data_IF_212580736163
#
_entry.id   IF_212580736163
#
_cell.length_a   1.000
_cell.length_b   1.000
_cell.length_c   1.000
_cell.angle_alpha   90.00
_cell.angle_beta   90.00
_cell.angle_gamma   90.00
#
_symmetry.space_group_name_H-M   'P 1'
#
loop_
_entity.id
_entity.type
_entity.pdbx_description
1 polymer ?
#
# COMPACT_ATOMS: atom_id res chain seq x y z
N UNK A 1 12.32 -22.40 11.14
CA UNK A 1 12.48 -20.87 10.42
C UNK A 1 12.46 -21.25 8.69
N UNK A 2 10.83 -21.11 8.33
CA UNK A 2 10.84 -21.21 6.72
C UNK A 2 11.78 -20.40 5.45
N UNK A 3 12.59 -20.85 5.64
CA UNK A 3 13.45 -20.32 4.11
C UNK A 3 12.93 -20.08 2.95
N UNK A 4 12.55 -18.48 2.96
CA UNK A 4 11.45 -18.91 1.40
C UNK A 4 12.32 -19.09 0.29
N UNK A 5 11.76 -20.12 -0.54
CA UNK A 5 12.19 -20.52 -2.04
C UNK A 5 13.36 -19.22 -3.01
N UNK A 6 12.76 -17.96 -2.66
CA UNK A 6 13.73 -17.22 -3.26
C UNK A 6 15.28 -17.16 -1.87
N UNK A 7 14.91 -16.81 -1.10
CA UNK A 7 16.20 -17.21 -0.01
C UNK A 7 17.15 -18.28 -0.40
N UNK A 8 16.71 -19.39 -0.98
CA UNK A 8 17.18 -20.97 -1.25
C UNK A 8 18.21 -20.82 -2.74
N UNK A 9 17.64 -19.96 -3.39
CA UNK A 9 18.45 -19.31 -4.95
C UNK A 9 19.32 -18.58 -4.46
N UNK A 10 19.27 -17.73 -3.52
CA UNK A 10 20.44 -16.56 -3.29
C UNK A 10 21.38 -16.85 -2.12
N UNK A 11 21.25 -17.58 -1.58
CA UNK A 11 22.00 -18.55 -0.82
C UNK A 11 22.76 -19.36 -2.32
N UNK A 12 22.10 -20.07 -2.94
CA UNK A 12 22.91 -20.80 -3.79
C UNK A 12 23.54 -20.11 -4.89
N UNK A 13 23.14 -18.82 -5.58
CA UNK A 13 23.80 -17.88 -6.25
C UNK A 13 25.30 -17.79 -5.18
N UNK A 14 24.99 -16.94 -4.12
CA UNK A 14 26.11 -16.45 -3.28
C UNK A 14 27.35 -17.76 -2.72
N UNK A 15 26.80 -18.98 -2.72
CA UNK A 15 28.05 -20.51 -2.58
C UNK A 15 28.37 -20.55 -3.93
N UNK A 16 27.70 -20.13 -5.16
CA UNK A 16 27.82 -20.67 -6.31
C UNK A 16 29.16 -19.31 -6.58
N UNK A 17 28.72 -18.26 -6.85
CA UNK A 17 29.98 -16.83 -6.19
C UNK A 17 31.05 -17.47 -5.73
N UNK A 18 30.94 -17.98 -4.03
CA UNK A 18 31.88 -18.13 -3.35
C UNK A 18 33.03 -19.15 -4.32
N UNK A 19 32.27 -20.13 -4.24
CA UNK A 19 32.96 -21.11 -5.25
C UNK A 19 33.86 -20.74 -6.80
N UNK A 20 33.40 -20.11 -7.47
CA UNK A 20 34.03 -19.25 -8.48
C UNK A 20 35.18 -18.72 -7.81
N UNK A 21 34.81 -17.85 -7.31
CA UNK A 21 36.36 -16.65 -6.45
C UNK A 21 36.92 -17.68 -5.64
N UNK A 22 36.49 -18.65 -5.17
CA UNK A 22 37.52 -20.03 -4.72
C UNK A 22 38.46 -20.76 -5.72
N UNK A 23 37.69 -21.24 -6.80
CA UNK A 23 38.37 -21.70 -7.60
C UNK A 23 39.15 -20.51 -8.76
N UNK A 24 39.12 -19.81 -8.81
CA UNK A 24 39.48 -18.28 -9.51
C UNK A 24 41.34 -18.17 -8.09
N UNK A 25 40.72 -18.26 -6.76
CA UNK A 25 41.86 -17.95 -5.84
C UNK A 25 43.15 -19.17 -6.09
N UNK A 26 42.57 -20.34 -6.77
CA UNK A 26 43.36 -21.71 -6.55
C UNK A 26 44.61 -21.42 -7.84
N UNK A 27 43.74 -20.48 -9.00
CA UNK A 27 44.92 -20.09 -10.55
C UNK A 27 45.71 -19.36 -10.06
N UNK A 28 46.23 -18.26 -9.09
CA UNK A 28 46.63 -17.38 -8.77
C UNK A 28 47.56 -17.14 -7.42
N UNK A 29 48.76 -16.69 -7.49
CA UNK A 29 49.65 -16.91 -6.40
C UNK A 29 49.61 -15.78 -5.18
N UNK A 30 48.20 -15.60 -5.07
CA UNK A 30 47.84 -14.77 -3.57
C UNK A 30 46.64 -15.54 -3.04
N UNK A 31 46.42 -16.66 -2.51
CA UNK A 31 45.41 -17.61 -1.95
C UNK A 31 45.47 -16.66 -0.82
N UNK A 32 46.47 -16.03 -0.06
CA UNK A 32 46.12 -15.12 1.17
C UNK A 32 44.90 -13.85 0.83
N UNK A 33 44.88 -13.30 -0.07
CA UNK A 33 44.16 -12.36 -0.75
C UNK A 33 42.63 -12.30 -0.99
N UNK A 34 42.41 -13.59 -1.23
CA UNK A 34 41.37 -14.35 -1.82
C UNK A 34 40.50 -14.88 -0.62
N UNK A 35 41.12 -15.67 0.35
CA UNK A 35 40.70 -16.30 1.46
C UNK A 35 40.36 -15.04 2.33
N UNK A 36 41.52 -13.80 2.63
CA UNK A 36 40.41 -12.50 3.05
C UNK A 36 39.35 -11.74 2.50
N UNK A 37 39.61 -11.46 1.25
CA UNK A 37 38.41 -11.15 0.30
C UNK A 37 37.19 -12.04 0.43
N UNK A 38 37.31 -13.37 0.85
CA UNK A 38 35.98 -14.03 1.47
C UNK A 38 35.40 -14.03 2.67
N UNK A 39 36.76 -13.94 3.81
CA UNK A 39 36.17 -13.57 5.04
C UNK A 39 35.28 -12.10 4.95
N UNK A 40 35.68 -11.19 4.45
CA UNK A 40 34.93 -9.94 4.51
C UNK A 40 33.79 -9.81 4.04
N UNK A 41 33.72 -10.74 2.86
CA UNK A 41 32.41 -10.94 2.34
C UNK A 41 31.39 -11.23 2.67
N UNK A 42 31.72 -12.54 3.92
CA UNK A 42 31.17 -13.65 5.04
C UNK A 42 30.80 -12.55 6.37
N UNK A 43 31.88 -11.97 6.44
CA UNK A 43 31.84 -10.90 7.72
C UNK A 43 30.10 -9.96 7.16
N UNK A 44 30.74 -9.25 6.27
CA UNK A 44 29.24 -8.40 5.06
C UNK A 44 27.79 -8.94 5.17
N UNK A 45 28.01 -10.27 4.94
CA UNK A 45 26.93 -11.11 4.66
C UNK A 45 26.27 -11.27 6.46
N UNK A 46 26.65 -11.78 7.22
CA UNK A 46 26.55 -11.82 8.51
C UNK A 46 26.11 -10.77 8.75
N UNK A 47 26.72 -9.51 9.12
CA UNK A 47 26.15 -8.45 9.27
C UNK A 47 24.71 -7.77 8.80
N UNK A 48 24.74 -7.82 7.11
CA UNK A 48 23.58 -8.16 6.52
C UNK A 48 22.06 -8.66 6.73
N UNK A 49 22.55 -9.85 7.26
CA UNK A 49 21.38 -10.95 7.64
C UNK A 49 20.86 -10.25 8.88
N UNK A 50 21.76 -9.82 10.04
CA UNK A 50 21.63 -10.10 11.44
C UNK A 50 21.29 -8.28 11.94
N UNK A 51 21.52 -8.22 11.01
CA UNK A 51 20.72 -6.33 11.06
C UNK A 51 19.65 -6.10 10.88
N UNK A 52 18.77 -4.79 11.88
CA UNK A 52 17.58 -4.95 11.56
C UNK A 52 16.62 -3.25 11.21
N UNK A 53 17.65 -2.52 10.33
CA UNK A 53 17.71 -1.28 10.01
C UNK A 53 16.53 -1.45 8.55
N UNK A 54 17.56 -2.17 7.77
CA UNK A 54 18.09 -2.28 5.59
C UNK A 54 16.76 -3.40 5.62
N UNK A 55 15.89 -3.47 5.20
CA UNK A 55 15.20 -4.78 3.95
C UNK A 55 15.69 -5.01 3.33
N UNK A 56 16.24 -4.51 2.50
CA UNK A 56 16.83 -4.46 1.07
C UNK A 56 18.08 -5.31 1.64
N UNK A 57 19.24 -4.51 2.11
CA UNK A 57 20.68 -5.66 2.78
C UNK A 57 19.94 -7.44 3.43
N UNK A 58 19.18 -7.07 3.94
CA UNK A 58 18.80 -8.59 5.32
C UNK A 58 18.39 -9.19 3.93
N UNK A 59 17.16 -8.56 3.09
CA UNK A 59 16.62 -9.97 2.14
C UNK A 59 17.55 -10.28 0.97
N UNK A 60 18.46 -9.24 0.81
CA UNK A 60 19.84 -9.65 -0.36
C UNK A 60 21.20 -8.91 0.22
N UNK A 61 21.70 -10.09 1.02
CA UNK A 61 22.57 -9.71 1.91
C UNK A 61 24.04 -9.41 0.21
N UNK A 62 24.88 -8.60 0.77
CA UNK A 62 26.03 -8.24 -0.50
C UNK A 62 25.65 -7.77 -2.02
N UNK A 63 24.96 -8.44 -2.70
CA UNK A 63 24.38 -7.81 -3.89
C UNK A 63 23.60 -6.30 -3.28
N UNK A 64 22.71 -6.75 -2.51
CA UNK A 64 21.83 -5.27 -2.08
C UNK A 64 22.89 -4.17 -2.01
N UNK A 65 24.22 -3.77 -1.51
CA UNK A 65 25.01 -2.89 -1.73
C UNK A 65 25.09 -2.46 -3.01
N UNK A 66 25.32 -3.36 -3.81
CA UNK A 66 25.65 -2.59 -5.56
C UNK A 66 24.48 -1.39 -5.78
N UNK A 67 22.83 -1.81 -5.26
CA UNK A 67 21.82 -0.83 -5.73
C UNK A 67 22.47 0.55 -4.49
N UNK A 68 22.92 0.53 -3.64
CA UNK A 68 23.07 1.86 -2.84
C UNK A 68 23.95 2.17 -4.00
N UNK A 69 25.01 1.77 -4.13
CA UNK A 69 26.75 2.22 -4.92
C UNK A 69 25.74 2.75 -6.41
N UNK A 70 24.77 2.13 -7.09
CA UNK A 70 24.46 2.37 -7.92
C UNK A 70 23.44 3.73 -7.73
N UNK A 71 22.45 3.82 -6.58
CA UNK A 71 21.85 4.81 -6.47
C UNK A 71 22.79 5.97 -5.97
N UNK A 72 24.00 5.98 -5.09
CA UNK A 72 25.00 6.87 -5.07
C UNK A 72 25.72 7.43 -6.09
N UNK A 73 26.07 6.89 -7.40
CA UNK A 73 26.61 7.05 -8.53
C UNK A 73 25.39 7.51 -9.99
N UNK A 74 24.76 7.42 -9.22
CA UNK A 74 23.33 7.66 -10.09
C UNK A 74 23.20 9.10 -10.14
N UNK A 75 23.46 9.94 -9.64
CA UNK A 75 23.06 11.41 -9.75
C UNK A 75 24.19 12.12 -10.94
N UNK A 76 25.17 11.74 -10.77
CA UNK A 76 26.54 11.83 -11.42
C UNK A 76 26.17 11.49 -13.12
N UNK A 77 25.68 10.14 -13.29
CA UNK A 77 25.18 9.35 -14.71
C UNK A 77 24.16 10.41 -14.96
N UNK A 78 23.24 10.52 -14.12
CA UNK A 78 22.03 11.29 -14.90
C UNK A 78 22.35 12.51 -15.03
N UNK A 79 23.03 13.23 -14.62
CA UNK A 79 23.16 14.88 -14.56
C UNK A 79 24.12 14.72 -15.50
N UNK A 80 24.82 13.85 -16.36
CA UNK A 80 25.83 14.21 -17.80
C UNK A 80 25.02 13.47 -18.68
N UNK A 81 24.07 12.13 -18.68
CA UNK A 81 23.62 11.46 -19.89
C UNK A 81 22.25 11.31 -19.66
N UNK A 82 21.40 11.22 -18.83
CA UNK A 82 19.62 11.10 -18.83
C UNK A 82 19.22 12.28 -18.25
N UNK A 83 19.49 13.26 -17.62
CA UNK A 83 18.79 14.57 -17.71
C UNK A 83 17.42 14.75 -16.74
N UNK A 84 16.87 14.08 -16.29
CA UNK A 84 15.63 14.38 -15.46
C UNK A 84 15.14 12.95 -13.91
N UNK A 85 14.83 14.07 -13.26
CA UNK A 85 14.11 13.38 -12.11
C UNK A 85 12.95 13.29 -11.68
N UNK A 86 12.12 13.61 -12.70
CA UNK A 86 10.47 13.37 -12.77
C UNK A 86 10.33 12.22 -13.49
N UNK A 87 11.01 12.05 -14.51
CA UNK A 87 10.54 11.08 -15.74
C UNK A 87 9.72 9.65 -14.59
N UNK A 88 10.55 8.99 -13.73
CA UNK A 88 10.33 7.93 -13.10
C UNK A 88 8.40 7.57 -12.81
N UNK A 89 7.71 6.59 -13.47
CA UNK A 89 6.39 6.35 -13.14
C UNK A 89 6.44 4.98 -12.01
N UNK A 90 5.18 5.06 -11.46
CA UNK A 90 4.10 6.10 -10.99
C UNK A 90 4.54 7.77 -10.57
N UNK A 91 6.16 7.43 -9.74
CA UNK A 91 6.19 8.54 -8.53
C UNK A 91 7.72 8.78 -9.13
N UNK A 92 7.97 10.20 -9.34
CA UNK A 92 9.26 10.62 -9.88
C UNK A 92 10.04 10.48 -7.99
N UNK A 93 11.68 10.90 -8.97
CA UNK A 93 12.68 10.48 -7.53
C UNK A 93 12.38 11.32 -6.47
N UNK A 94 12.32 12.74 -6.84
CA UNK A 94 11.91 13.82 -5.89
C UNK A 94 11.08 13.55 -5.23
N UNK A 95 9.65 13.10 -5.40
CA UNK A 95 8.66 12.57 -4.24
C UNK A 95 9.13 11.53 -3.29
N UNK A 96 9.67 10.15 -4.33
CA UNK A 96 10.08 9.26 -3.61
C UNK A 96 11.18 9.46 -2.09
N UNK A 97 12.22 10.73 -2.77
CA UNK A 97 13.20 10.72 -1.90
C UNK A 97 12.00 11.83 -0.37
N UNK A 98 12.00 12.41 -0.71
CA UNK A 98 11.00 13.34 0.53
C UNK A 98 10.16 12.59 1.19
N UNK A 99 9.46 11.12 0.61
CA UNK A 99 8.53 10.30 1.64
C UNK A 99 9.65 9.78 2.21
N UNK A 100 10.98 9.42 2.08
CA UNK A 100 12.11 8.43 2.62
C UNK A 100 12.75 9.45 3.58
N UNK A 101 12.90 10.70 3.55
CA UNK A 101 13.70 11.74 4.37
C UNK A 101 12.47 11.92 5.05
N UNK A 102 11.44 12.53 5.15
CA UNK A 102 10.58 12.37 5.99
C UNK A 102 10.07 10.98 6.63
N UNK A 103 10.11 10.00 6.16
CA UNK A 103 9.94 8.62 7.07
C UNK A 103 10.93 8.51 8.08
N UNK A 104 11.99 8.99 7.57
CA UNK A 104 13.39 8.90 8.61
C UNK A 104 13.79 9.78 9.99
N UNK A 105 12.60 10.76 9.69
CA UNK A 105 12.70 12.25 10.80
C UNK A 105 14.10 13.53 9.72
N UNK A 106 13.99 12.70 8.62
CA UNK A 106 15.44 13.83 8.04
C UNK A 106 14.47 14.89 7.70
N UNK A 107 15.27 16.35 7.54
CA UNK A 107 15.18 17.23 7.05
C UNK A 107 14.85 17.09 5.32
N UNK A 108 13.46 17.61 4.71
CA UNK A 108 13.37 17.47 3.47
C UNK A 108 13.19 18.75 2.69
N UNK A 109 13.43 19.69 3.29
CA UNK A 109 13.50 20.91 2.10
C UNK A 109 14.77 20.62 1.27
N UNK A 110 14.92 21.25 0.40
CA UNK A 110 15.96 21.28 -0.55
C UNK A 110 14.96 22.61 -0.95
N UNK A 111 16.83 23.51 -0.29
CA UNK A 111 16.00 25.14 -1.00
C UNK A 111 17.16 25.14 -2.85
N UNK A 112 16.42 25.27 -3.41
CA UNK A 112 16.24 25.07 -4.88
C UNK A 112 15.18 25.48 -5.49
N UNK A 113 15.46 26.39 -6.83
CA UNK A 113 13.95 27.10 -7.54
C UNK A 113 13.61 26.04 -8.28
N UNK A 114 12.16 26.21 -8.80
CA UNK A 114 11.82 25.04 -9.60
C UNK A 114 12.16 24.51 -10.80
N UNK A 115 12.80 23.49 -10.52
CA UNK A 115 12.47 22.12 -11.92
C UNK A 115 11.37 22.25 -12.75
N UNK A 116 10.19 22.23 -12.27
CA UNK A 116 9.22 22.37 -13.19
C UNK A 116 8.69 22.43 -14.60
N UNK A 117 8.25 22.74 -15.62
CA UNK A 117 7.87 23.09 -16.61
C UNK A 117 6.39 23.97 -15.85
N UNK A 118 6.43 25.16 -15.24
CA UNK A 118 4.98 25.87 -14.94
C UNK A 118 4.56 25.94 -15.73
N UNK A 119 4.36 26.13 -17.25
CA UNK A 119 4.08 26.42 -18.80
C UNK A 119 3.35 25.54 -19.28
N UNK A 120 3.93 24.30 -18.82
CA UNK A 120 3.45 22.67 -19.67
C UNK A 120 1.30 22.85 -19.42
N UNK A 121 0.78 22.26 -20.12
CA UNK A 121 -0.74 22.21 -19.86
C UNK A 121 -1.10 21.37 -18.54
N UNK A 122 -2.24 21.68 -17.92
CA UNK A 122 -1.86 20.90 -16.98
C UNK A 122 -1.51 21.40 -15.62
N UNK A 123 -0.41 22.47 -15.45
CA UNK A 123 0.05 22.75 -14.53
C UNK A 123 -0.70 23.87 -13.27
N UNK A 124 -0.53 23.27 -12.49
CA UNK A 124 -1.44 23.89 -10.82
C UNK A 124 -0.53 24.93 -10.38
N UNK A 125 -0.71 25.99 -10.18
CA UNK A 125 -0.23 26.75 -9.37
C UNK A 125 -0.88 27.44 -8.38
N UNK A 126 -0.38 28.35 -7.38
CA UNK A 126 -1.03 28.74 -6.46
C UNK A 126 -0.41 30.33 -6.30
N UNK A 127 -1.34 31.61 -6.70
CA UNK A 127 -0.60 32.74 -6.16
C UNK A 127 -0.06 33.06 -5.02
N UNK A 128 0.44 33.45 -4.95
CA UNK A 128 0.64 33.84 -3.07
C UNK A 128 -0.34 35.20 -2.83
N UNK A 129 -0.80 35.58 -1.69
CA UNK A 129 -1.58 36.58 -1.53
C UNK A 129 -0.60 37.69 -0.72
N UNK A 130 -0.81 39.02 -1.01
CA UNK A 130 0.03 40.23 -0.47
C UNK A 130 -0.62 40.22 0.95
N UNK A 131 -1.73 39.82 1.22
CA UNK A 131 -2.34 39.89 2.50
C UNK A 131 -2.45 38.55 3.28
N UNK A 132 -0.82 38.33 4.17
CA UNK A 132 -0.98 37.36 4.76
C UNK A 132 -1.94 37.13 5.69
N UNK A 133 -3.35 35.90 6.43
CA UNK A 133 -3.89 35.69 7.10
C UNK A 133 -3.12 34.76 7.93
N UNK A 134 -3.35 35.11 9.32
CA UNK A 134 -2.62 34.17 10.50
C UNK A 134 -3.59 32.94 10.50
N UNK A 135 -3.15 32.00 10.50
CA UNK A 135 -3.79 30.64 10.17
C UNK A 135 -3.36 30.03 11.47
N UNK A 136 -4.56 30.09 12.41
CA UNK A 136 -4.29 29.02 13.42
C UNK A 136 -4.14 27.45 13.27
N UNK A 137 -3.12 26.65 14.03
CA UNK A 137 -3.57 25.45 13.72
C UNK A 137 -4.74 24.88 13.89
N UNK A 138 -5.78 25.04 12.95
CA UNK A 138 -7.20 24.47 12.68
C UNK A 138 -6.63 23.03 12.41
N UNK A 139 -6.75 22.05 13.30
CA UNK A 139 -7.40 20.79 12.93
C UNK A 139 -8.38 20.60 11.87
N UNK A 140 -8.27 21.16 10.55
CA UNK A 140 -9.03 21.17 9.79
C UNK A 140 -9.53 19.86 9.69
N UNK A 141 -10.62 19.34 10.23
CA UNK A 141 -11.40 18.20 9.26
C UNK A 141 -12.30 18.33 8.68
N UNK A 142 -12.85 17.60 7.78
CA UNK A 142 -13.69 17.68 6.69
C UNK A 142 -14.84 16.57 7.40
N UNK A 143 -16.43 17.19 7.51
CA UNK A 143 -17.45 16.49 8.01
C UNK A 143 -17.88 15.79 6.93
N UNK A 144 -17.70 14.43 7.14
CA UNK A 144 -18.86 13.14 5.95
C UNK A 144 -19.78 12.78 7.12
N UNK A 145 -20.97 12.86 5.56
CA UNK A 145 -22.53 12.17 6.35
C UNK A 145 -23.40 13.68 6.23
N UNK A 146 -24.06 13.69 5.30
CA UNK A 146 -25.73 14.09 5.14
C UNK A 146 -26.57 14.07 6.12
N UNK A 147 -27.63 15.14 5.68
CA UNK A 147 -29.15 15.01 7.28
C UNK A 147 -29.04 13.68 7.44
N UNK A 148 -29.54 12.79 6.59
CA UNK A 148 -29.68 11.14 6.79
C UNK A 148 -28.72 10.65 7.97
N UNK A 149 -27.42 10.98 7.89
CA UNK A 149 -26.39 10.19 8.79
C UNK A 149 -26.85 10.49 10.22
N UNK A 150 -26.95 9.16 10.85
CA UNK A 150 -26.85 9.21 12.60
C UNK A 150 -25.63 9.87 12.50
N UNK A 151 -24.48 9.18 12.70
CA UNK A 151 -23.26 9.52 12.98
C UNK A 151 -21.99 9.81 11.63
N UNK A 152 -22.43 11.15 11.79
CA UNK A 152 -21.29 11.94 10.93
C UNK A 152 -20.08 11.87 11.90
N UNK A 153 -18.77 11.72 10.30
CA UNK A 153 -17.48 11.43 10.99
C UNK A 153 -16.61 12.36 10.30
N UNK A 154 -15.64 12.91 11.42
CA UNK A 154 -14.85 14.40 10.89
C UNK A 154 -13.46 13.54 10.69
N UNK A 155 -13.41 13.62 9.36
CA UNK A 155 -12.17 13.11 8.63
C UNK A 155 -11.06 13.84 8.65
N UNK A 156 -9.99 13.53 8.63
CA UNK A 156 -8.59 13.81 7.80
C UNK A 156 -8.85 14.67 6.55
N UNK A 157 -7.98 15.73 5.88
CA UNK A 157 -7.55 16.05 4.46
C UNK A 157 -6.87 14.55 4.31
N UNK A 158 -6.35 14.44 4.64
CA UNK A 158 -4.90 12.99 4.42
C UNK A 158 -5.42 11.63 4.89
N UNK A 159 -5.91 10.33 4.20
CA UNK A 159 -6.05 9.47 4.84
C UNK A 159 -5.44 8.39 4.02
N UNK A 160 -5.41 7.20 4.22
CA UNK A 160 -4.76 5.88 4.10
C UNK A 160 -6.39 4.90 3.76
N UNK A 161 -5.90 5.22 2.16
CA UNK A 161 -6.88 4.91 1.02
C UNK A 161 -6.85 3.29 1.02
N UNK A 162 -7.84 2.13 0.53
CA UNK A 162 -8.36 0.99 0.45
C UNK A 162 -7.04 0.35 -0.26
N UNK A 163 -6.62 -0.65 1.14
CA UNK A 163 -5.45 -1.87 0.33
C UNK A 163 -6.12 -3.34 0.76
N UNK A 164 -6.09 -4.38 0.36
CA UNK A 164 -6.91 -5.29 0.47
C UNK A 164 -5.95 -6.23 1.87
N UNK A 165 -5.64 -6.91 3.09
CA UNK A 165 -5.22 -7.85 3.42
C UNK A 165 -5.01 -9.25 2.37
N UNK A 166 -3.65 -9.29 2.21
CA UNK A 166 -3.64 -11.07 1.40
C UNK A 166 -2.90 -9.77 0.36
N UNK A 167 -3.62 -8.94 -0.54
CA UNK A 167 -2.17 -8.43 -1.27
C UNK A 167 -1.05 -7.50 -0.55
N UNK A 168 -1.79 -6.89 1.06
CA UNK A 168 -1.02 -6.23 2.04
C UNK A 168 -0.16 -7.22 2.85
N UNK A 169 1.20 -7.77 3.22
CA UNK A 169 1.48 -8.62 4.82
C UNK A 169 0.21 -7.61 5.83
N UNK A 170 0.35 -8.58 6.88
CA UNK A 170 0.25 -8.29 8.44
C UNK A 170 0.59 -6.91 9.21
N UNK A 171 2.26 -7.49 8.64
CA UNK A 171 2.91 -5.93 9.33
C UNK A 171 2.56 -5.11 8.30
N UNK A 172 2.39 -4.77 7.17
CA UNK A 172 2.12 -3.80 6.33
C UNK A 172 1.09 -3.18 6.77
N UNK A 173 -0.40 -3.87 6.60
CA UNK A 173 -1.78 -3.09 7.66
C UNK A 173 -1.08 -2.94 8.86
N UNK A 174 -0.70 -3.14 9.95
CA UNK A 174 -0.25 -2.89 10.86
C UNK A 174 0.72 -1.31 11.15
N UNK A 175 1.52 -1.90 10.09
CA UNK A 175 2.42 -0.46 9.77
C UNK A 175 1.64 1.15 9.64
N UNK A 176 0.46 0.77 8.31
CA UNK A 176 -0.46 1.99 8.41
C UNK A 176 -1.03 2.20 9.14
N UNK A 177 -2.17 1.74 9.88
CA UNK A 177 -2.70 1.33 11.48
C UNK A 177 -2.02 2.52 12.08
N UNK A 178 -0.50 1.95 12.74
CA UNK A 178 0.20 2.75 13.40
C UNK A 178 0.82 4.02 12.86
N UNK A 179 1.09 4.30 11.53
CA UNK A 179 1.19 5.43 10.83
C UNK A 179 -0.78 6.59 10.67
N UNK A 180 -1.62 5.70 10.50
CA UNK A 180 -2.92 6.40 10.72
C UNK A 180 -3.40 7.14 12.20
N UNK A 181 -2.68 6.25 13.08
CA UNK A 181 -3.36 6.86 14.48
C UNK A 181 -2.38 8.00 15.10
N UNK A 182 -0.84 7.98 14.90
CA UNK A 182 0.13 8.58 15.04
C UNK A 182 -0.33 10.45 14.43
N UNK A 183 -1.04 10.33 12.65
CA UNK A 183 -1.47 11.47 11.84
C UNK A 183 -3.00 11.75 12.29
N UNK A 184 -3.89 10.97 12.83
CA UNK A 184 -5.30 11.19 13.18
C UNK A 184 -5.80 11.03 12.09
N UNK A 185 -5.43 10.25 11.40
CA UNK A 185 -6.45 9.59 9.71
C UNK A 185 -6.89 8.47 9.86
N UNK A 186 -7.97 8.17 9.08
CA UNK A 186 -8.73 6.77 8.67
C UNK A 186 -7.73 5.90 8.35
N UNK A 187 -8.11 4.54 8.01
CA UNK A 187 -7.69 3.39 7.61
C UNK A 187 -8.81 2.66 6.59
N UNK A 188 -8.85 2.78 5.38
CA UNK A 188 -10.10 1.68 5.07
C UNK A 188 -9.16 0.38 4.51
N UNK A 189 -10.26 -0.23 5.08
CA UNK A 189 -9.67 -1.90 4.86
C UNK A 189 -9.31 -2.80 3.45
N UNK A 190 -9.37 -2.07 2.45
CA UNK A 190 -9.86 -2.77 1.37
C UNK A 190 -11.23 -3.59 0.86
N UNK A 191 -10.81 -4.63 0.11
CA UNK A 191 -12.39 -5.11 0.23
C UNK A 191 -11.49 -6.89 0.13
N UNK A 192 -10.65 -6.58 1.00
CA UNK A 192 -9.61 -7.99 1.52
C UNK A 192 -10.47 -8.53 2.77
N UNK A 193 -11.39 -7.97 3.19
CA UNK A 193 -12.03 -8.34 4.62
C UNK A 193 -11.75 -7.22 5.98
N UNK A 194 -12.29 -7.00 6.94
CA UNK A 194 -11.62 -6.40 7.76
C UNK A 194 -11.28 -7.52 8.67
N UNK A 195 -9.99 -6.99 9.39
CA UNK A 195 -9.27 -7.82 10.00
C UNK A 195 -8.04 -7.82 11.38
N UNK A 196 -8.11 -8.64 12.03
CA UNK A 196 -7.84 -8.25 13.68
C UNK A 196 -6.22 -6.96 13.82
N UNK A 197 -5.61 -7.31 12.18
CA UNK A 197 -4.38 -6.20 12.12
C UNK A 197 -4.98 -4.93 12.15
N UNK A 198 -6.29 -4.52 11.64
CA UNK A 198 -7.17 -3.43 11.33
C UNK A 198 -7.31 -2.43 12.66
N UNK A 199 -7.72 -3.41 13.56
CA UNK A 199 -8.35 -3.61 14.75
C UNK A 199 -7.10 -3.21 15.80
N UNK A 200 -6.12 -2.04 15.37
CA UNK A 200 -5.43 -1.58 16.39
C UNK A 200 -5.34 0.14 17.17
N UNK A 201 -6.46 0.74 16.92
CA UNK A 201 -7.18 1.56 17.68
C UNK A 201 -7.20 2.72 17.22
N UNK A 202 -7.51 2.40 15.88
CA UNK A 202 -7.48 4.03 14.62
C UNK A 202 -9.08 3.60 13.83
N UNK A 203 -9.51 4.60 13.29
CA UNK A 203 -11.10 4.81 12.86
C UNK A 203 -10.55 4.62 11.73
N UNK A 204 -11.63 3.55 11.19
CA UNK A 204 -11.77 2.15 9.58
C UNK A 204 -12.85 2.69 9.04
N UNK A 205 -12.13 2.37 7.60
CA UNK A 205 -13.20 2.53 6.46
C UNK A 205 -13.51 1.18 6.05
N UNK A 206 -15.01 0.82 6.33
CA UNK A 206 -14.64 -0.89 6.23
C UNK A 206 -15.34 -0.63 4.65
N UNK A 207 -14.57 -1.29 3.53
CA UNK A 207 -14.76 -1.44 2.20
C UNK A 207 -15.16 -2.49 1.84
N UNK A 208 -16.38 -2.21 0.78
CA UNK A 208 -17.27 -3.48 -0.07
C UNK A 208 -16.86 -3.69 -1.05
N UNK A 209 -16.34 -4.57 -1.74
CA UNK A 209 -16.08 -4.48 -3.39
C UNK A 209 -17.21 -5.65 -3.72
N UNK A 210 -17.27 -6.37 -4.82
CA UNK A 210 -18.41 -7.50 -5.84
C UNK A 210 -17.88 -8.72 -5.16
N UNK A 211 -16.96 -8.97 -4.80
CA UNK A 211 -16.85 -10.24 -3.98
C UNK A 211 -17.36 -10.38 -2.15
N UNK A 212 -17.79 -9.42 -1.84
CA UNK A 212 -18.59 -9.25 -0.96
C UNK A 212 -17.87 -9.90 0.71
N UNK A 213 -16.51 -9.87 0.50
CA UNK A 213 -15.52 -10.80 1.20
C UNK A 213 -15.45 -9.50 2.58
N UNK A 214 -15.70 -10.61 3.89
CA UNK A 214 -16.02 -10.16 5.12
C UNK A 214 -17.51 -10.01 5.70
N UNK A 215 -18.20 -9.94 4.40
CA UNK A 215 -20.14 -9.88 4.32
C UNK A 215 -20.67 -10.92 3.56
N UNK A 216 -19.98 -11.85 3.39
CA UNK A 216 -20.88 -12.54 2.13
C UNK A 216 -21.45 -14.03 2.83
N UNK A 217 -21.95 -14.63 1.91
CA UNK A 217 -23.07 -16.03 2.17
C UNK A 217 -22.03 -16.64 1.49
N UNK A 218 -21.72 -18.62 1.77
CA UNK A 218 -21.49 -19.18 1.46
C UNK A 218 -21.27 -19.29 -0.32
N UNK A 219 -22.65 -18.84 -1.07
CA UNK A 219 -22.72 -18.67 -2.20
C UNK A 219 -22.39 -17.17 -2.99
N UNK A 220 -21.65 -16.37 -2.17
CA UNK A 220 -20.91 -15.08 -2.79
C UNK A 220 -22.05 -13.92 -2.54
N UNK A 221 -23.52 -13.99 -1.95
CA UNK A 221 -23.81 -12.94 -2.17
C UNK A 221 -24.02 -11.93 -0.50
N UNK A 222 -24.24 -10.73 -1.03
CA UNK A 222 -24.05 -10.48 0.07
C UNK A 222 -24.98 -10.70 1.50
N UNK A 223 -24.26 -10.70 2.42
CA UNK A 223 -24.97 -11.35 4.33
C UNK A 223 -25.32 -10.07 4.87
N UNK A 224 -26.74 -9.75 5.52
CA UNK A 224 -27.06 -8.65 6.51
C UNK A 224 -26.39 -9.00 7.74
N UNK A 225 -26.62 -10.28 7.92
CA UNK A 225 -25.93 -10.75 9.13
C UNK A 225 -24.69 -10.52 9.85
N UNK A 226 -24.01 -11.06 8.83
CA UNK A 226 -22.02 -10.90 8.42
C UNK A 226 -21.64 -9.35 8.29
N UNK A 227 -22.41 -8.36 7.57
CA UNK A 227 -22.44 -7.03 7.25
C UNK A 227 -22.44 -6.65 8.84
N UNK A 228 -23.75 -6.68 9.59
CA UNK A 228 -24.47 -6.24 10.76
C UNK A 228 -22.61 -6.60 12.20
N UNK A 229 -22.25 -7.70 11.93
CA UNK A 229 -20.89 -8.23 12.56
C UNK A 229 -19.90 -6.92 12.68
N UNK A 230 -19.82 -6.66 11.79
CA UNK A 230 -18.15 -6.19 11.17
C UNK A 230 -18.34 -4.57 11.19
N UNK A 231 -19.44 -4.00 10.27
CA UNK A 231 -19.89 -2.68 10.42
C UNK A 231 -20.21 -1.87 11.65
N UNK A 232 -20.86 -2.54 12.57
CA UNK A 232 -21.00 -2.11 14.29
C UNK A 232 -19.99 -1.99 14.98
N UNK A 233 -18.79 -2.76 14.77
CA UNK A 233 -16.93 -2.23 15.12
C UNK A 233 -17.61 -0.76 15.55
N UNK A 234 -16.84 -0.63 16.85
CA UNK A 234 -16.55 0.75 17.36
C UNK A 234 -15.70 1.58 16.52
N UNK A 235 -14.65 0.86 16.29
CA UNK A 235 -13.71 1.22 15.55
C UNK A 235 -14.15 1.97 13.70
N UNK A 236 -15.15 1.01 13.34
CA UNK A 236 -15.62 1.36 12.00
C UNK A 236 -16.32 2.77 12.18
N UNK A 237 -15.81 3.80 11.71
CA UNK A 237 -16.74 4.92 11.39
C UNK A 237 -17.75 5.30 10.28
N UNK A 238 -16.82 4.37 8.98
CA UNK A 238 -17.70 4.65 7.34
C UNK A 238 -17.82 3.55 7.16
N UNK A 239 -18.96 3.12 5.67
CA UNK A 239 -18.48 2.36 4.77
C UNK A 239 -18.33 2.74 3.46
N UNK A 240 -17.75 2.10 2.59
CA UNK A 240 -17.33 2.47 1.07
C UNK A 240 -17.66 1.50 0.45
N UNK A 241 -18.94 1.73 -0.64
CA UNK A 241 -19.12 0.85 -1.53
C UNK A 241 -17.84 0.67 -2.62
N UNK A 242 -17.68 -0.10 -2.98
CA UNK A 242 -15.79 -0.33 -4.15
C UNK A 242 -17.19 -0.78 -5.69
N UNK A 243 -17.57 0.10 -6.55
CA UNK A 243 -17.88 0.50 -7.84
C UNK A 243 -16.46 -0.21 -8.85
N UNK A 244 -15.79 0.25 -8.85
CA UNK A 244 -14.60 -0.31 -9.56
C UNK A 244 -13.55 0.50 -9.16
N UNK A 245 -11.82 -0.24 -10.07
CA UNK A 245 -10.69 0.05 -9.88
C UNK A 245 -10.19 0.69 -10.72
N UNK A 246 -9.56 1.45 -10.43
CA UNK A 246 -8.31 2.37 -11.55
C UNK A 246 -7.64 1.72 -12.15
N UNK A 247 -6.77 0.49 -11.94
CA UNK A 247 -5.81 -0.28 -12.59
C UNK A 247 -6.97 -1.55 -13.09
N UNK A 248 -8.17 -1.99 -13.32
CA UNK A 248 -8.72 -3.29 -13.81
C UNK A 248 -9.88 -2.96 -13.88
N UNK A 249 -10.92 -1.75 -14.33
CA UNK A 249 -11.91 -1.17 -14.20
C UNK A 249 -13.54 -1.96 -14.56
N UNK A 250 -13.00 -3.23 -15.14
CA UNK A 250 -14.10 -4.05 -15.81
C UNK A 250 -13.98 -5.13 -15.57
N UNK A 251 -13.16 -5.94 -14.46
CA UNK A 251 -12.87 -7.05 -13.84
C UNK A 251 -12.46 -7.02 -12.39
N UNK A 252 -13.05 -7.81 -11.87
CA UNK A 252 -13.22 -8.56 -10.43
C UNK A 252 -11.97 -8.99 -9.86
N UNK A 253 -11.55 -8.81 -8.24
CA UNK A 253 -10.14 -9.13 -8.26
C UNK A 253 -10.22 -11.04 -8.04
N UNK A 254 -8.82 -11.27 -8.68
CA UNK A 254 -8.37 -12.89 -8.42
C UNK A 254 -7.79 -13.03 -7.31
N UNK A 255 -8.58 -13.98 -6.39
CA UNK A 255 -7.66 -14.47 -5.18
C UNK A 255 -7.06 -15.98 -5.61
N UNK A 256 -5.60 -16.12 -5.65
CA UNK A 256 -5.44 -17.45 -6.30
C UNK A 256 -5.59 -18.31 -4.94
N UNK A 257 -5.57 -19.65 -4.97
CA UNK A 257 -5.73 -20.77 -4.12
C UNK A 257 -4.18 -20.72 -3.28
N UNK A 258 -3.48 -20.78 -3.85
CA UNK A 258 -2.07 -21.07 -3.12
C UNK A 258 -2.05 -19.42 -2.22
N UNK A 259 -2.66 -18.28 -2.00
CA UNK A 259 -2.75 -17.96 -1.12
C UNK A 259 -3.57 -17.18 -0.41
N UNK A 260 -4.45 -18.38 -0.38
CA UNK A 260 -5.78 -18.58 0.59
C UNK A 260 -5.04 -19.26 1.71
N UNK A 261 -4.37 -18.50 2.72
CA UNK A 261 -4.02 -19.32 4.47
C UNK A 261 -5.42 -19.84 4.99
N UNK A 262 -5.65 -20.55 5.86
CA UNK A 262 -6.92 -20.36 6.71
C UNK A 262 -7.45 -19.62 7.52
N UNK A 263 -6.60 -18.11 7.87
CA UNK A 263 -6.57 -17.14 8.58
C UNK A 263 -7.27 -16.18 6.82
N UNK A 264 -7.17 -16.27 5.92
CA UNK A 264 -7.72 -15.87 5.01
C UNK A 264 -9.18 -16.08 4.56
N UNK A 265 -8.86 -17.11 4.74
CA UNK A 265 -10.32 -18.29 4.47
C UNK A 265 -11.22 -17.91 5.36
N UNK A 266 -11.05 -17.28 6.33
CA UNK A 266 -12.04 -17.13 7.68
C UNK A 266 -12.19 -15.57 7.49
N UNK A 267 -11.40 -14.74 7.30
CA UNK A 267 -11.75 -13.29 7.27
C UNK A 267 -12.99 -13.59 6.16
N UNK A 268 -12.48 -13.80 5.22
CA UNK A 268 -12.90 -13.30 3.67
C UNK A 268 -14.09 -13.83 3.36
N UNK A 269 -14.83 -15.53 4.42
CA UNK A 269 -15.92 -16.38 4.42
C UNK A 269 -16.08 -17.30 3.14
N UNK A 270 -14.37 -17.29 2.73
CA UNK A 270 -14.67 -18.51 1.67
C UNK A 270 -13.42 -19.97 1.91
N UNK A 271 -13.95 -20.74 1.09
CA UNK A 271 -13.07 -22.33 0.98
C UNK A 271 -11.80 -22.13 0.76
N UNK A 272 -10.80 -22.83 1.60
CA UNK A 272 -9.86 -23.01 0.98
C UNK A 272 -9.76 -24.49 -0.41
N UNK A 273 -8.64 -24.13 -0.91
CA UNK A 273 -8.15 -24.76 -2.34
C UNK A 273 -8.85 -24.70 -3.25
N UNK A 274 -9.79 -23.32 -3.46
CA UNK A 274 -9.90 -22.80 -4.53
C UNK A 274 -9.55 -21.63 -4.57
N UNK A 275 -9.17 -21.07 -5.95
CA UNK A 275 -9.24 -19.83 -6.53
C UNK A 275 -10.66 -19.16 -6.50
N UNK A 276 -10.40 -17.99 -5.72
CA UNK A 276 -11.65 -17.10 -6.04
C UNK A 276 -11.68 -15.77 -6.70
N UNK A 277 -12.59 -15.77 -7.60
CA UNK A 277 -13.04 -14.95 -8.58
C UNK A 277 -13.88 -13.93 -7.60
N UNK A 278 -13.78 -12.97 -7.65
CA UNK A 278 -14.61 -11.12 -7.50
C UNK A 278 -15.61 -11.48 -8.88
N UNK A 279 -17.10 -11.64 -8.95
CA UNK A 279 -17.51 -10.90 -9.70
C UNK A 279 -17.04 -9.75 -10.41
N UNK A 280 -17.57 -9.36 -12.23
CA UNK A 280 -17.08 -7.57 -12.42
C UNK A 280 -18.12 -6.93 -11.80
N UNK A 281 -19.46 -7.17 -11.21
CA UNK A 281 -20.53 -6.29 -10.87
C UNK A 281 -20.89 -6.68 -9.53
N UNK A 282 -21.24 -5.91 -8.93
CA UNK A 282 -22.01 -6.34 -7.60
C UNK A 282 -23.58 -6.95 -7.54
N UNK A 283 -23.41 -8.49 -7.07
CA UNK A 283 -24.70 -9.11 -7.25
C UNK A 283 -26.29 -8.03 -6.49
N UNK A 284 -26.19 -7.37 -6.03
CA UNK A 284 -27.42 -7.00 -4.61
C UNK A 284 -27.96 -5.96 -5.47
N UNK A 285 -27.32 -4.84 -6.50
CA UNK A 285 -28.41 -4.36 -7.42
C UNK A 285 -27.58 -4.40 -8.62
N UNK A 286 -28.60 -4.20 -9.73
CA UNK A 286 -28.22 -4.07 -11.19
C UNK A 286 -28.36 -2.50 -11.96
N UNK A 287 -29.27 -1.60 -10.96
CA UNK A 287 -29.89 -0.36 -11.57
C UNK A 287 -29.40 0.62 -10.84
N UNK A 288 -29.12 2.18 -10.78
CA UNK A 288 -28.76 3.22 -10.23
C UNK A 288 -30.07 3.23 -8.97
N UNK A 289 -30.83 3.24 -9.32
CA UNK A 289 -32.26 3.06 -8.17
C UNK A 289 -32.04 2.29 -7.01
N UNK A 290 -31.85 0.57 -7.60
CA UNK A 290 -31.17 -0.31 -6.41
C UNK A 290 -30.33 -0.15 -6.32
N UNK A 291 -29.29 0.57 -6.50
CA UNK A 291 -27.96 1.49 -5.75
C UNK A 291 -28.21 2.17 -4.54
N UNK A 292 -29.39 3.03 -4.92
CA UNK A 292 -29.65 4.11 -3.88
C UNK A 292 -30.52 2.86 -2.67
N UNK A 293 -31.07 1.75 -3.27
CA UNK A 293 -32.05 1.47 -1.58
C UNK A 293 -30.81 0.31 -1.24
N UNK A 294 -29.86 0.07 -1.83
CA UNK A 294 -28.68 -0.83 -1.35
C UNK A 294 -27.53 -0.08 -0.46
N UNK A 295 -27.54 1.37 -0.69
CA UNK A 295 -26.77 2.28 0.46
C UNK A 295 -27.66 2.81 1.23
N UNK A 296 -29.40 3.02 1.48
CA UNK A 296 -30.33 2.83 2.23
C UNK A 296 -29.99 1.82 3.38
N UNK A 297 -30.20 0.58 2.81
CA UNK A 297 -30.05 -0.87 3.59
C UNK A 297 -28.79 -0.86 4.59
N UNK A 298 -27.59 -0.31 3.89
CA UNK A 298 -26.08 -0.92 4.18
C UNK A 298 -25.92 0.58 5.65
N UNK A 299 -26.51 1.39 5.79
CA UNK A 299 -26.91 2.71 6.73
C UNK A 299 -28.08 2.20 7.71
N UNK A 300 -28.65 2.02 7.43
CA UNK A 300 -30.16 1.25 8.35
C UNK A 300 -29.23 0.03 9.31
N UNK A 301 -28.64 -0.81 8.41
CA UNK A 301 -27.73 -1.83 9.01
C UNK A 301 -26.27 -1.55 10.06
N UNK A 302 -26.10 -0.58 9.45
CA UNK A 302 -25.12 0.42 10.18
C UNK A 302 -25.01 1.39 11.32
N UNK A 303 -26.44 1.24 12.06
CA UNK A 303 -26.84 2.41 12.67
C UNK A 303 -26.97 3.36 12.26
N UNK A 304 -26.53 3.81 10.74
CA UNK A 304 -26.52 5.31 10.49
C UNK A 304 -25.24 5.93 10.30
N UNK A 305 -24.20 5.10 9.99
CA UNK A 305 -23.15 5.70 9.49
C UNK A 305 -23.07 5.99 7.93
N UNK A 306 -21.81 6.65 7.80
CA UNK A 306 -21.88 7.63 6.64
C UNK A 306 -21.46 6.11 5.55
N UNK A 307 -22.44 6.12 4.28
CA UNK A 307 -22.13 5.25 3.58
C UNK A 307 -21.78 6.00 1.97
N UNK A 308 -19.87 6.13 1.88
CA UNK A 308 -18.97 6.68 0.74
C UNK A 308 -19.65 5.68 -0.94
N UNK A 309 -19.13 6.20 -1.87
CA UNK A 309 -18.80 4.93 -2.93
C UNK A 309 -17.56 5.17 -3.55
N UNK A 310 -16.85 4.58 -4.14
CA UNK A 310 -15.61 4.82 -4.22
C UNK A 310 -15.53 4.03 -5.87
N UNK A 311 -15.35 5.45 -7.07
CA UNK A 311 -15.50 4.67 -8.78
C UNK A 311 -14.20 5.29 -9.39
N UNK A 312 -13.83 4.51 -10.69
CA UNK A 312 -12.94 5.09 -11.48
C UNK A 312 -14.20 6.12 -12.19
N UNK A 313 -13.45 7.51 -12.77
CA UNK A 313 -14.23 8.63 -13.68
C UNK A 313 -13.26 8.10 -14.77
N UNK A 314 -13.96 7.78 -15.83
CA UNK A 314 -13.56 7.68 -17.53
C UNK A 314 -14.65 8.89 -18.07
N UNK A 315 -13.88 10.34 -18.56
CA UNK A 315 -14.18 10.81 -19.36
C UNK A 315 -14.06 10.65 -20.67
N UNK A 316 -14.75 10.29 -21.35
CA UNK A 316 -14.88 9.86 -23.08
C UNK A 316 -15.25 11.47 -23.13
N UNK A 317 -14.10 12.17 -23.59
CA UNK A 317 -14.13 13.50 -24.63
C UNK A 317 -14.55 12.75 -25.87
N UNK A 318 -16.07 13.06 -26.32
CA UNK A 318 -16.08 12.86 -27.68
C UNK A 318 -15.26 14.19 -27.98
N UNK A 319 -14.63 14.15 -29.45
CA UNK A 319 -14.43 14.91 -30.09
C UNK A 319 -14.87 15.25 -31.41
#
# INVERSE_FOLDING_TARGET
MHISERHKWYIGFAVFVMVILLSLSLLHASIWFSIGFVAVLAVIAIYDVSQTKHSILRNFPIVGHMRYILEFLRPEIQQYFIADNESEKPFGRELRSTIYRRAKGINDTVAFGTEKDIYRVGYEWVTHSLMPKHLDEIETRVKIGGSDCKQPYMASHLNISAMSFGALSANAVMALNKGAKLGGFYQCTGEGGLTKYHLQGVDLVFQIGTGYFGCRTDDGKFSAEKFVEKANLDSVKMIEIKLSQGAKPSHGGVLPAAKITPEIAEIRGVSMGKDVLSPPAHSAFSTPIEFCYFIKQLRDLSNGKPIGLSYVLVVMLSF
#
